data_IF_790856833561
#
_entry.id   IF_790856833561
#
_cell.length_a   1.000
_cell.length_b   1.000
_cell.length_c   1.000
_cell.angle_alpha   90.00
_cell.angle_beta   90.00
_cell.angle_gamma   90.00
#
_symmetry.space_group_name_H-M   'P 1'
#
loop_
_entity.id
_entity.type
_entity.pdbx_description
1 polymer ?
#
# COMPACT_ATOMS: atom_id res chain seq x y z
N UNK A 1 12.58 -12.91 -8.37
CA UNK A 1 12.72 -12.06 -9.61
C UNK A 1 13.86 -10.96 -9.04
N UNK A 2 14.63 -10.12 -10.29
CA UNK A 2 15.49 -9.40 -10.25
C UNK A 2 14.91 -7.98 -9.14
N UNK A 3 15.49 -7.77 -8.26
CA UNK A 3 15.43 -6.59 -7.55
C UNK A 3 16.19 -5.24 -7.91
N UNK A 4 15.39 -4.19 -7.87
CA UNK A 4 16.09 -2.52 -8.61
C UNK A 4 16.29 -1.80 -7.04
N UNK A 5 17.00 -0.85 -7.35
CA UNK A 5 17.00 0.40 -6.68
C UNK A 5 15.54 1.31 -6.64
N UNK A 6 14.40 1.32 -5.68
CA UNK A 6 13.43 2.36 -5.81
C UNK A 6 14.71 3.61 -5.97
N UNK A 7 14.80 4.34 -7.11
CA UNK A 7 14.81 5.65 -6.90
C UNK A 7 16.36 5.74 -6.47
N UNK A 8 16.58 6.61 -5.81
CA UNK A 8 17.71 6.86 -4.72
C UNK A 8 17.39 6.80 -3.45
N UNK A 9 16.56 5.98 -3.15
CA UNK A 9 15.71 5.45 -1.61
C UNK A 9 17.05 4.70 -1.21
N UNK A 10 17.87 3.68 -2.01
CA UNK A 10 18.31 2.55 -0.71
C UNK A 10 17.51 1.50 -0.74
N UNK A 11 16.31 1.55 -1.15
CA UNK A 11 15.29 0.57 -0.69
C UNK A 11 14.89 -0.24 -2.37
N UNK A 12 15.01 -1.74 -1.89
CA UNK A 12 15.43 -2.84 -3.01
C UNK A 12 14.13 -3.47 -3.52
N UNK A 13 13.36 -3.47 -4.26
CA UNK A 13 11.86 -3.91 -4.68
C UNK A 13 11.97 -4.45 -6.48
N UNK A 14 11.10 -5.59 -6.36
CA UNK A 14 11.01 -6.27 -7.61
C UNK A 14 10.99 -5.36 -8.40
N UNK A 15 10.94 -5.44 -10.08
CA UNK A 15 10.93 -4.62 -11.25
C UNK A 15 9.42 -4.44 -11.03
N UNK A 16 8.45 -5.81 -10.46
CA UNK A 16 7.03 -5.63 -10.80
C UNK A 16 6.60 -5.89 -9.55
N UNK A 17 5.52 -4.99 -9.23
CA UNK A 17 4.32 -4.26 -8.01
C UNK A 17 3.30 -5.60 -8.16
N UNK A 18 2.77 -5.95 -6.74
CA UNK A 18 1.37 -6.25 -6.95
C UNK A 18 0.51 -4.94 -5.88
N UNK A 19 -0.69 -4.48 -6.84
CA UNK A 19 -1.30 -3.80 -6.40
C UNK A 19 -2.61 -4.31 -5.76
N UNK A 20 -3.33 -3.36 -4.88
CA UNK A 20 -4.36 -4.25 -4.01
C UNK A 20 -5.78 -3.35 -4.26
N UNK A 21 -5.78 -2.63 -5.56
CA UNK A 21 -6.96 -1.56 -5.85
C UNK A 21 -6.92 -1.40 -7.21
N UNK A 22 -7.84 -1.85 -7.26
CA UNK A 22 -8.82 -2.47 -8.78
C UNK A 22 -10.06 -1.47 -8.88
N UNK A 23 -10.21 -0.47 -9.76
CA UNK A 23 -11.86 0.23 -9.37
C UNK A 23 -12.89 -0.64 -9.82
N UNK A 24 -13.77 -0.33 -9.07
CA UNK A 24 -14.79 -0.56 -9.84
C UNK A 24 -16.09 0.36 -10.24
N UNK A 25 -17.14 0.18 -11.65
CA UNK A 25 -17.42 1.24 -11.60
C UNK A 25 -18.56 1.97 -10.18
N UNK A 26 -18.74 1.25 -9.21
CA UNK A 26 -19.16 1.30 -8.21
C UNK A 26 -18.61 1.90 -7.45
N UNK A 27 -17.64 2.27 -7.26
CA UNK A 27 -16.50 3.45 -6.36
C UNK A 27 -16.22 1.85 -5.55
N UNK A 28 -16.47 0.92 -5.50
CA UNK A 28 -15.32 0.09 -4.47
C UNK A 28 -13.93 -0.13 -5.20
N UNK A 29 -13.34 -0.70 -4.40
CA UNK A 29 -11.88 -1.65 -4.86
C UNK A 29 -12.67 -3.41 -4.70
N UNK A 30 -12.27 -3.87 -5.97
CA UNK A 30 -12.76 -5.19 -6.24
C UNK A 30 -11.96 -6.20 -4.96
N UNK A 31 -10.87 -6.18 -4.99
CA UNK A 31 -10.01 -6.53 -4.08
C UNK A 31 -10.67 -6.50 -2.35
N UNK A 32 -10.93 -5.44 -2.32
CA UNK A 32 -11.72 -5.53 -0.81
C UNK A 32 -13.32 -6.43 -0.58
N UNK A 33 -13.50 -6.77 -1.90
CA UNK A 33 -15.00 -8.02 -1.64
C UNK A 33 -14.46 -9.76 -1.86
N UNK A 34 -13.08 -9.63 -1.74
CA UNK A 34 -12.18 -10.89 -1.99
C UNK A 34 -12.29 -11.40 -0.45
N UNK A 35 -12.78 -12.50 -0.02
CA UNK A 35 -12.39 -13.49 1.21
C UNK A 35 -10.68 -12.87 1.78
N UNK A 36 -10.76 -12.50 3.27
CA UNK A 36 -9.40 -12.05 3.36
C UNK A 36 -8.14 -12.81 3.27
N UNK A 37 -8.54 -14.61 3.47
CA UNK A 37 -7.28 -15.14 2.80
C UNK A 37 -7.42 -15.25 1.41
N UNK A 38 -8.09 -15.67 0.94
CA UNK A 38 -7.91 -15.44 -0.74
C UNK A 38 -6.84 -14.47 -1.35
N UNK A 39 -7.26 -13.36 -0.74
CA UNK A 39 -6.53 -11.77 -1.28
C UNK A 39 -5.16 -11.86 -0.22
N UNK A 40 -4.75 -12.86 1.06
CA UNK A 40 -3.37 -12.56 1.37
C UNK A 40 -3.12 -14.19 0.75
N UNK A 41 -3.15 -15.01 0.60
CA UNK A 41 -2.59 -16.17 -0.23
C UNK A 41 -2.16 -15.61 -1.68
N UNK A 42 -2.81 -14.68 -2.63
CA UNK A 42 -2.22 -14.37 -3.31
C UNK A 42 -0.81 -13.25 -3.40
N UNK A 43 -1.12 -12.27 -2.12
CA UNK A 43 -0.05 -11.68 -2.05
C UNK A 43 1.65 -12.63 -1.47
N UNK A 44 1.31 -13.29 -0.73
CA UNK A 44 2.19 -14.63 0.09
C UNK A 44 2.68 -15.62 -1.70
N UNK A 45 1.55 -15.53 -2.19
CA UNK A 45 2.44 -16.40 -3.95
C UNK A 45 3.27 -15.37 -4.28
N UNK A 46 2.36 -13.75 -4.36
CA UNK A 46 3.65 -13.20 -5.49
C UNK A 46 4.89 -13.34 -5.00
N UNK A 47 5.16 -12.65 -3.43
CA UNK A 47 6.16 -12.80 -2.70
C UNK A 47 7.12 -14.25 -3.00
N UNK A 48 6.45 -15.48 -2.98
CA UNK A 48 7.26 -16.06 -3.58
C UNK A 48 7.81 -16.67 -4.91
N UNK A 49 7.18 -15.93 -5.62
CA UNK A 49 8.15 -15.40 -7.30
C UNK A 49 8.90 -14.50 -7.09
N UNK A 50 9.00 -13.98 -5.95
CA UNK A 50 10.07 -12.98 -5.81
C UNK A 50 9.27 -11.29 -6.00
N UNK A 51 8.44 -11.07 -6.10
CA UNK A 51 7.28 -9.51 -6.14
C UNK A 51 7.47 -9.10 -4.81
N UNK A 52 8.15 -8.16 -4.26
CA UNK A 52 8.07 -7.96 -2.79
C UNK A 52 7.65 -6.87 -2.93
N UNK A 53 7.08 -5.82 -3.65
CA UNK A 53 6.62 -4.47 -3.65
C UNK A 53 5.02 -4.64 -3.56
N UNK A 54 4.49 -4.47 -2.53
CA UNK A 54 3.30 -4.35 -2.57
C UNK A 54 2.48 -2.94 -1.94
N UNK A 55 1.42 -2.84 -3.25
CA UNK A 55 1.11 -1.19 -3.18
C UNK A 55 -0.80 -1.53 -2.89
N UNK A 56 -0.83 -0.76 -1.86
CA UNK A 56 -2.21 -0.46 -1.55
C UNK A 56 -2.28 1.21 -1.07
N UNK A 57 -3.54 1.13 -0.45
CA UNK A 57 -4.05 2.92 -0.35
C UNK A 57 -5.32 2.89 0.67
N UNK A 58 -5.35 3.65 1.99
CA UNK A 58 -6.01 3.91 2.83
C UNK A 58 -7.60 3.88 2.36
N UNK A 59 -8.12 4.48 0.60
CA UNK A 59 -9.31 4.22 1.15
C UNK A 59 -9.88 3.03 -0.01
N UNK A 60 -8.52 1.96 -0.41
CA UNK A 60 -8.72 0.61 -0.83
C UNK A 60 -9.77 -0.36 -0.16
N UNK A 61 -9.45 -0.20 1.50
CA UNK A 61 -10.47 -0.93 2.54
C UNK A 61 -9.59 -2.78 2.38
N UNK A 62 -8.08 -2.49 2.26
CA UNK A 62 -7.38 -4.01 2.01
C UNK A 62 -6.61 -4.26 2.79
N UNK A 63 -6.56 -3.38 3.59
CA UNK A 63 -5.46 -3.49 4.89
C UNK A 63 -5.76 -4.89 5.68
N UNK A 64 -6.80 -4.96 6.25
CA UNK A 64 -7.44 -6.90 6.56
C UNK A 64 -6.57 -7.70 5.89
N UNK A 65 -6.52 -7.94 5.12
CA UNK A 65 -6.31 -8.62 3.77
C UNK A 65 -4.56 -8.52 3.89
N UNK A 66 -3.50 -7.61 3.91
CA UNK A 66 -2.45 -7.40 3.81
C UNK A 66 -2.01 -7.57 5.29
N UNK A 67 -2.69 -7.45 6.39
CA UNK A 67 -2.22 -7.96 8.05
C UNK A 67 -2.48 -9.16 7.76
N UNK A 68 -3.14 -10.12 7.31
CA UNK A 68 -3.06 -11.63 7.28
C UNK A 68 -1.91 -12.05 6.77
N UNK A 69 -1.29 -11.40 5.52
CA UNK A 69 -0.51 -11.54 4.73
C UNK A 69 0.79 -11.33 5.82
N UNK A 70 0.67 -10.40 6.68
CA UNK A 70 2.18 -10.06 7.00
C UNK A 70 2.33 -10.98 8.27
N UNK A 71 1.05 -11.58 8.58
CA UNK A 71 1.25 -12.70 9.99
C UNK A 71 2.29 -13.88 9.42
N UNK A 72 1.88 -14.22 8.32
CA UNK A 72 3.16 -15.21 7.98
C UNK A 72 4.74 -14.95 7.23
N UNK A 73 4.90 -13.79 7.46
CA UNK A 73 6.37 -13.30 6.87
C UNK A 73 6.91 -12.39 7.88
N UNK A 74 7.99 -11.88 7.56
CA UNK A 74 8.56 -10.81 8.43
C UNK A 74 8.43 -9.47 7.88
N UNK A 75 7.97 -8.77 7.91
CA UNK A 75 7.66 -6.98 7.67
C UNK A 75 8.95 -6.66 6.76
N UNK A 76 10.32 -7.03 7.00
CA UNK A 76 11.37 -6.73 6.10
C UNK A 76 11.26 -7.11 4.67
N UNK A 77 10.59 -8.86 4.69
CA UNK A 77 10.23 -9.27 3.53
C UNK A 77 9.70 -8.79 2.21
N UNK A 78 9.06 -7.50 2.59
CA UNK A 78 8.31 -6.72 1.78
C UNK A 78 8.57 -5.46 1.09
N UNK A 79 8.36 -4.57 0.75
CA UNK A 79 8.01 -2.87 0.70
C UNK A 79 6.45 -2.59 0.32
N UNK A 80 6.04 -2.09 1.15
CA UNK A 80 4.46 -1.60 1.85
C UNK A 80 4.67 -0.01 0.98
N UNK A 81 4.26 0.29 0.25
CA UNK A 81 3.19 1.13 -0.37
C UNK A 81 2.05 1.68 -0.21
N UNK A 82 1.69 2.41 0.79
CA UNK A 82 0.20 3.13 0.88
C UNK A 82 0.36 4.35 0.34
N UNK A 83 -0.92 5.44 0.44
CA UNK A 83 -1.83 6.70 -0.10
C UNK A 83 -2.28 7.26 0.56
N UNK A 84 -2.16 8.57 0.44
CA UNK A 84 -3.54 8.97 1.19
C UNK A 84 -4.39 10.47 0.77
N UNK A 85 -5.02 10.30 0.73
CA UNK A 85 -6.21 11.47 -0.37
C UNK A 85 -6.34 12.95 0.86
N UNK A 86 -5.77 12.67 1.94
CA UNK A 86 -6.46 13.62 3.17
C UNK A 86 -5.38 15.20 2.31
N UNK A 87 -5.94 16.05 2.58
CA UNK A 87 -6.02 17.66 2.22
C UNK A 87 -5.14 18.03 3.22
N UNK A 88 -5.25 17.62 4.27
CA UNK A 88 -4.68 18.55 5.86
C UNK A 88 -3.44 17.79 6.38
N UNK A 89 -2.57 18.31 7.09
CA UNK A 89 -1.40 17.76 7.66
C UNK A 89 -1.86 16.91 9.19
N UNK A 90 -2.95 17.28 9.77
CA UNK A 90 -3.59 16.60 10.98
C UNK A 90 -4.61 15.39 10.16
N UNK A 91 -5.27 15.58 9.05
CA UNK A 91 -5.86 14.46 8.55
C UNK A 91 -4.76 13.49 7.99
N UNK A 92 -3.77 13.75 7.56
CA UNK A 92 -3.01 12.44 6.87
C UNK A 92 -1.94 12.16 8.11
N UNK A 93 -1.75 12.79 9.23
CA UNK A 93 -1.16 12.29 10.49
C UNK A 93 -2.13 11.17 11.01
N UNK A 94 -3.50 11.87 11.44
CA UNK A 94 -4.27 11.01 11.97
C UNK A 94 -4.86 9.22 11.02
N UNK A 95 -4.51 9.77 9.43
CA UNK A 95 -4.98 8.27 8.50
C UNK A 95 -3.37 7.80 8.54
N UNK A 96 -2.35 7.91 8.59
CA UNK A 96 -1.08 7.21 9.11
C UNK A 96 -1.26 6.69 9.93
N UNK A 97 -1.36 6.85 11.10
CA UNK A 97 -1.76 6.13 12.74
C UNK A 97 -2.69 5.43 12.16
N UNK A 98 -3.95 5.65 11.58
CA UNK A 98 -5.03 4.56 12.03
C UNK A 98 -4.50 3.09 10.55
N UNK A 99 -3.39 3.69 9.20
CA UNK A 99 -3.06 2.59 8.72
C UNK A 99 -2.00 1.57 9.01
N UNK A 100 -1.19 2.59 9.95
CA UNK A 100 0.00 1.32 10.95
C UNK A 100 -1.05 0.46 11.54
N UNK A 101 -1.55 0.60 12.49
CA UNK A 101 -2.94 0.36 13.16
C UNK A 101 -3.58 -0.65 12.64
N UNK A 102 -4.11 -0.66 11.70
CA UNK A 102 -5.01 -1.50 11.10
C UNK A 102 -4.03 -2.38 10.11
N UNK A 103 -3.27 -1.96 9.90
CA UNK A 103 -2.15 -3.05 9.22
C UNK A 103 -1.09 -4.11 10.44
N UNK A 104 -1.07 -3.54 11.51
CA UNK A 104 -0.67 -3.69 12.84
C UNK A 104 0.78 -4.09 12.50
N UNK A 105 2.12 -2.83 11.77
CA UNK A 105 3.09 -2.41 11.56
C UNK A 105 3.58 -1.31 12.15
N UNK A 106 4.85 -1.15 12.31
CA UNK A 106 5.37 -0.13 12.98
C UNK A 106 6.23 0.99 12.32
N UNK A 107 6.03 0.76 10.81
CA UNK A 107 6.40 1.25 9.81
C UNK A 107 5.53 1.40 8.16
N UNK A 108 5.59 1.84 7.38
CA UNK A 108 5.64 1.47 5.62
C UNK A 108 6.86 2.57 5.36
N UNK A 109 7.10 1.55 3.77
CA UNK A 109 8.48 1.92 3.51
C UNK A 109 8.29 3.34 2.73
N UNK A 110 7.22 3.15 2.00
CA UNK A 110 6.54 4.68 0.58
C UNK A 110 5.17 4.77 1.26
N UNK A 111 5.27 6.47 1.32
CA UNK A 111 3.90 6.64 1.59
C UNK A 111 3.39 8.28 0.71
N UNK A 112 2.90 8.05 -0.54
CA UNK A 112 1.98 9.06 -1.37
C UNK A 112 1.26 9.68 -1.12
N UNK A 113 0.84 10.88 -1.82
CA UNK A 113 -0.06 11.61 -2.09
C UNK A 113 -1.02 10.95 -2.60
N UNK A 114 -2.15 10.47 -2.68
CA UNK A 114 -3.38 9.64 -3.75
C UNK A 114 -3.95 10.58 -4.78
N UNK A 115 -3.66 10.32 -5.87
CA UNK A 115 -4.59 10.89 -6.67
C UNK A 115 -4.61 12.94 -7.30
N UNK A 116 -3.06 12.59 -7.09
CA UNK A 116 -2.84 14.10 -7.56
C UNK A 116 -2.58 14.15 -8.63
N UNK A 117 -3.70 15.01 -9.29
CA UNK A 117 -3.60 15.73 -10.98
C UNK A 117 -3.33 16.31 -11.38
N UNK A 118 -3.46 17.49 -10.66
CA UNK A 118 -2.63 19.05 -10.94
C UNK A 118 -1.74 19.62 -10.16
N UNK A 119 -1.33 20.65 -10.49
CA UNK A 119 -0.41 21.37 -9.76
C UNK A 119 -0.74 22.18 -8.69
N UNK A 120 -1.94 22.42 -8.85
CA UNK A 120 -2.58 23.25 -7.79
C UNK A 120 -3.31 22.29 -6.86
N UNK A 121 -3.69 21.14 -7.01
CA UNK A 121 -4.03 19.82 -5.79
C UNK A 121 -2.83 19.62 -5.01
N UNK A 122 -1.75 19.59 -5.75
CA UNK A 122 -0.22 19.22 -5.45
C UNK A 122 0.05 20.50 -3.93
N UNK A 123 -0.26 21.56 -4.71
CA UNK A 123 0.15 22.92 -3.40
C UNK A 123 -1.16 22.76 -2.54
N UNK A 124 -2.10 22.82 -2.84
CA UNK A 124 -2.94 22.96 -1.61
C UNK A 124 -2.50 21.71 -0.63
N UNK A 125 -2.41 20.37 -0.55
CA UNK A 125 -1.85 18.99 -0.36
C UNK A 125 -0.25 18.81 0.18
N UNK A 126 0.55 19.95 0.19
CA UNK A 126 1.64 19.77 0.25
C UNK A 126 2.39 20.93 1.44
N UNK A 127 1.39 22.01 1.51
CA UNK A 127 1.38 23.50 2.70
C UNK A 127 0.98 22.52 4.17
#
# INVERSE_FOLDING_TARGET
MKKVELGKTGIKVSRLGIGTGTGLPSGYCAQALMDTNELAGLLLYSLDRGINHWDTAFQYNTYSHIKEALKQIRRTDVVLTTKFSAAHEKETIRDFNTTLKDLNVDYVDVCLLHGVRTNTELQMRSG
#
